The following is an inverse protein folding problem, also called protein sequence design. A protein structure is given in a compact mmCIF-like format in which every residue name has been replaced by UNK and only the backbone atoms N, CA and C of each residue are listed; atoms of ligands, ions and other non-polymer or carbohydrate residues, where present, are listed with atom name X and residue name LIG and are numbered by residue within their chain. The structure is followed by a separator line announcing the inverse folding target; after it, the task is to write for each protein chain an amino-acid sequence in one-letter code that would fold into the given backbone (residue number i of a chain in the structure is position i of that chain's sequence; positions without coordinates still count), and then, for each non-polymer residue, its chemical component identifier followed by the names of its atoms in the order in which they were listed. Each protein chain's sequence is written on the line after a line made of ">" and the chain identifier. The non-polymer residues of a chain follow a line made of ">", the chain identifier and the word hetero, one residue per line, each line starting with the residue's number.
data_IF_943326972246
#
_entry.id   IF_943326972246
#
_cell.length_a   1.000
_cell.length_b   1.000
_cell.length_c   1.000
_cell.angle_alpha   90.00
_cell.angle_beta   90.00
_cell.angle_gamma   90.00
#
_symmetry.space_group_name_H-M   'P 1'
#
loop_
_entity.id
_entity.type
_entity.pdbx_description
1 polymer ?
#
# COMPACT_ATOMS: atom_id res chain seq x y z
N UNK A 1 -6.56 -15.90 2.85
CA UNK A 1 -5.60 -16.08 2.00
C UNK A 1 -4.66 -15.12 1.94
N UNK A 2 -3.46 -15.55 1.88
CA UNK A 2 -2.26 -14.39 1.95
C UNK A 2 -2.65 -13.47 0.48
N UNK A 3 -3.01 -12.30 1.21
CA UNK A 3 -3.10 -10.94 0.41
C UNK A 3 -1.66 -10.73 0.09
N UNK A 4 -1.27 -10.92 -1.11
CA UNK A 4 0.20 -10.46 -1.99
C UNK A 4 0.01 -9.12 -2.20
N UNK A 5 0.28 -7.95 -1.20
CA UNK A 5 0.36 -7.06 -1.96
C UNK A 5 1.27 -6.50 -3.18
N UNK A 6 2.28 -7.44 -3.50
CA UNK A 6 3.18 -7.79 -4.33
C UNK A 6 2.38 -7.56 -5.72
N UNK A 7 1.20 -7.95 -5.90
CA UNK A 7 0.44 -8.47 -7.12
C UNK A 7 -1.07 -7.50 -7.10
N UNK A 8 -1.00 -6.70 -5.98
CA UNK A 8 -2.12 -5.38 -5.89
C UNK A 8 -1.31 -4.22 -7.02
N UNK A 9 -2.69 -3.84 -7.84
CA UNK A 9 -2.26 -2.58 -8.42
C UNK A 9 -2.23 -1.71 -7.52
N UNK A 10 -1.29 -0.25 -8.17
CA UNK A 10 -1.16 1.11 -7.42
C UNK A 10 -2.16 1.81 -7.02
N UNK A 11 -3.56 1.27 -7.38
CA UNK A 11 -4.83 1.84 -7.29
C UNK A 11 -5.43 1.13 -5.80
N UNK A 12 -5.06 -0.15 -5.75
CA UNK A 12 -5.40 -1.16 -4.68
C UNK A 12 -4.85 -0.76 -3.90
N UNK A 13 -3.34 -0.43 -3.80
CA UNK A 13 -2.28 -0.24 -2.74
C UNK A 13 -2.90 1.47 -2.25
N UNK A 14 -3.11 2.40 -2.61
CA UNK A 14 -4.04 3.41 -2.97
C UNK A 14 -5.06 3.41 -1.50
N UNK A 15 -5.76 2.60 -2.06
CA UNK A 15 -7.45 2.07 -1.38
C UNK A 15 -6.93 1.54 -0.02
N UNK A 16 -5.64 0.66 0.11
CA UNK A 16 -5.83 0.09 1.46
C UNK A 16 -4.71 1.27 2.25
N UNK A 17 -3.84 2.02 1.66
CA UNK A 17 -3.34 3.13 2.39
C UNK A 17 -4.48 4.34 3.03
N UNK A 18 -5.40 4.35 2.00
CA UNK A 18 -6.64 5.22 2.43
C UNK A 18 -7.59 4.59 3.82
N UNK A 19 -7.68 3.15 3.06
CA UNK A 19 -8.66 2.77 4.22
C UNK A 19 -7.43 2.60 6.21
N UNK A 20 -6.40 2.44 5.58
CA UNK A 20 -4.95 2.89 7.54
C UNK A 20 -5.22 3.74 7.53
N UNK A 21 -5.70 4.80 6.88
CA UNK A 21 -5.43 6.73 7.29
C UNK A 21 -3.50 6.77 7.34
N UNK A 22 -2.90 5.69 6.14
CA UNK A 22 -1.66 6.23 5.80
C UNK A 22 -1.18 7.21 4.85
N UNK A 23 -0.58 8.16 5.23
CA UNK A 23 -0.46 9.72 4.26
C UNK A 23 0.64 9.02 3.43
N UNK A 24 0.42 8.58 1.87
CA UNK A 24 1.08 8.34 0.66
C UNK A 24 1.40 9.38 0.09
N UNK A 25 1.30 10.42 0.64
CA UNK A 25 1.33 11.66 0.00
C UNK A 25 2.95 12.09 -0.42
N UNK A 26 3.60 11.67 -1.51
CA UNK A 26 4.88 11.63 -2.33
C UNK A 26 5.50 10.36 -2.41
N UNK A 27 4.66 9.20 -2.53
CA UNK A 27 4.57 8.04 -2.90
C UNK A 27 4.26 8.06 -4.39
N UNK A 28 4.99 7.65 -5.64
CA UNK A 28 4.45 7.99 -6.66
C UNK A 28 4.78 6.27 -7.47
N UNK A 29 5.53 5.01 -6.52
CA UNK A 29 5.70 3.89 -6.89
C UNK A 29 4.77 2.97 -6.06
N UNK A 30 4.24 2.09 -6.74
CA UNK A 30 3.35 0.32 -5.98
C UNK A 30 3.79 -0.50 -5.00
N UNK A 31 5.75 -0.39 -5.25
CA UNK A 31 6.53 -0.77 -3.97
C UNK A 31 6.66 -0.13 -2.93
N UNK A 32 6.38 1.86 -3.13
CA UNK A 32 6.67 2.26 -2.06
C UNK A 32 5.38 2.34 -1.02
N UNK A 33 4.42 2.03 -1.80
CA UNK A 33 3.15 1.83 -0.91
C UNK A 33 2.60 0.55 -0.40
N UNK A 34 3.50 -0.50 -1.29
CA UNK A 34 3.85 -1.65 -0.51
C UNK A 34 4.46 -2.03 0.94
N UNK A 35 5.53 -1.37 0.84
CA UNK A 35 6.31 -0.98 1.96
C UNK A 35 5.63 -0.50 2.99
N UNK A 36 5.17 0.91 2.93
CA UNK A 36 3.69 1.49 4.17
C UNK A 36 2.60 0.22 4.46
N UNK A 37 2.26 -0.14 3.66
CA UNK A 37 1.51 -0.95 3.70
C UNK A 37 1.50 -2.38 4.72
N UNK A 38 2.99 -3.21 4.44
CA UNK A 38 3.92 -3.82 5.28
C UNK A 38 4.64 -3.48 6.22
N UNK A 39 4.23 -2.59 6.85
CA UNK A 39 4.85 -2.63 8.15
C UNK A 39 3.56 -2.32 8.98
N UNK A 40 3.90 -4.01 9.72
CA UNK A 40 3.04 -4.33 10.68
C UNK A 40 3.93 -3.35 12.00
N UNK A 41 3.10 -2.83 13.16
CA UNK A 41 3.36 -1.97 13.99
C UNK A 41 4.01 -3.68 15.29
#
# INVERSE_FOLDING_TARGET
>A
MPSNLADLDIRALQDQCRDRDIPWKGVSSAEELRKLLSKPE
#
